data_IF_810064278968
#
_entry.id   IF_810064278968
#
_cell.length_a   1.000
_cell.length_b   1.000
_cell.length_c   1.000
_cell.angle_alpha   90.00
_cell.angle_beta   90.00
_cell.angle_gamma   90.00
#
_symmetry.space_group_name_H-M   'P 1'
#
loop_
_entity.id
_entity.type
_entity.pdbx_description
1 polymer ?
#
# COMPACT_ATOMS: atom_id res chain seq x y z
N UNK A 1 -16.69 25.31 4.49
CA UNK A 1 -15.06 24.75 4.86
C UNK A 1 -14.12 26.03 5.51
N UNK A 2 -14.63 26.24 6.80
CA UNK A 2 -13.65 27.41 7.84
C UNK A 2 -12.43 26.89 7.48
N UNK A 3 -11.14 28.17 7.61
CA UNK A 3 -10.03 27.85 7.19
C UNK A 3 -9.38 27.24 8.37
N UNK A 4 -8.74 26.18 8.14
CA UNK A 4 -8.02 25.56 9.52
C UNK A 4 -7.57 26.62 10.30
N UNK A 5 -7.62 26.84 11.80
CA UNK A 5 -6.62 27.84 12.63
C UNK A 5 -5.58 27.91 12.54
N UNK A 6 -5.05 29.03 11.23
CA UNK A 6 -3.27 29.15 11.57
C UNK A 6 -2.71 29.66 12.47
N UNK A 7 -1.89 29.03 13.34
CA UNK A 7 -1.33 29.67 14.39
C UNK A 7 -0.74 30.85 14.00
N UNK A 8 -0.21 31.96 14.38
CA UNK A 8 0.48 33.54 14.14
C UNK A 8 2.01 32.77 13.91
N UNK A 9 2.56 33.23 13.48
CA UNK A 9 4.37 33.70 13.27
C UNK A 9 4.96 33.93 14.90
N UNK A 10 4.09 34.42 15.46
CA UNK A 10 4.58 34.81 16.75
C UNK A 10 4.38 33.90 17.76
N UNK A 11 3.19 32.80 17.59
CA UNK A 11 2.83 31.80 18.24
C UNK A 11 3.76 30.59 17.88
N UNK A 12 4.57 30.34 16.62
CA UNK A 12 5.06 29.37 15.78
C UNK A 12 6.22 29.75 16.82
N UNK A 13 6.87 30.78 16.92
CA UNK A 13 8.17 31.40 17.40
C UNK A 13 8.20 30.67 19.10
N UNK A 14 7.05 31.00 19.46
CA UNK A 14 7.16 30.17 21.23
C UNK A 14 6.90 28.56 20.80
N UNK A 15 5.96 28.16 20.09
CA UNK A 15 6.29 26.99 20.21
C UNK A 15 7.19 26.13 20.23
N UNK A 16 8.19 27.01 18.89
CA UNK A 16 9.65 26.85 18.61
C UNK A 16 10.40 26.80 19.98
N UNK A 17 10.54 27.63 20.58
CA UNK A 17 11.43 28.07 21.73
C UNK A 17 10.99 27.25 22.88
N UNK A 18 9.58 26.51 23.38
CA UNK A 18 9.59 25.53 23.75
C UNK A 18 10.01 24.22 23.64
N UNK A 19 10.19 23.92 22.66
CA UNK A 19 10.05 22.82 21.77
C UNK A 19 11.92 22.71 21.85
N UNK A 20 12.80 23.81 21.66
CA UNK A 20 14.06 23.85 21.91
C UNK A 20 14.76 23.84 22.70
N UNK A 21 14.05 23.79 24.14
CA UNK A 21 14.82 23.88 25.76
C UNK A 21 13.90 22.83 26.18
N UNK A 22 13.14 21.92 26.08
CA UNK A 22 12.92 20.63 26.43
C UNK A 22 13.69 19.59 26.30
N UNK A 23 14.15 18.80 27.34
CA UNK A 23 14.85 17.62 26.78
C UNK A 23 13.88 16.34 25.91
N UNK A 24 12.70 16.39 25.96
CA UNK A 24 11.58 15.22 25.64
C UNK A 24 11.60 15.05 23.79
N UNK A 25 11.76 14.07 23.17
CA UNK A 25 11.71 13.89 22.28
C UNK A 25 10.30 14.02 21.65
N UNK A 26 9.49 14.02 20.18
CA UNK A 26 8.67 14.25 19.89
C UNK A 26 8.01 15.32 20.06
N UNK A 27 6.52 15.06 19.74
CA UNK A 27 5.79 16.56 19.43
C UNK A 27 4.37 16.20 19.44
N UNK A 28 4.38 15.41 20.21
CA UNK A 28 2.77 15.32 20.82
C UNK A 28 2.31 15.75 21.92
N UNK A 29 3.56 15.89 23.18
CA UNK A 29 3.51 15.99 24.54
C UNK A 29 3.35 17.75 23.92
N UNK A 30 4.08 18.23 23.46
CA UNK A 30 4.17 19.65 23.08
C UNK A 30 2.88 20.05 22.94
N UNK A 31 1.65 19.93 22.10
CA UNK A 31 0.68 19.72 21.28
C UNK A 31 -0.49 19.57 22.48
N UNK A 32 -0.64 18.65 23.40
CA UNK A 32 -1.42 18.27 24.29
C UNK A 32 -0.50 19.26 25.66
N UNK A 33 0.43 20.16 26.18
CA UNK A 33 0.48 20.58 27.21
C UNK A 33 0.44 22.39 26.92
N UNK A 34 0.55 22.66 25.68
CA UNK A 34 0.42 24.21 24.73
C UNK A 34 -0.86 24.12 24.04
N UNK A 35 -1.83 22.99 24.31
CA UNK A 35 -3.35 23.07 24.09
C UNK A 35 -3.41 23.75 22.53
N UNK A 36 -2.61 23.36 21.59
CA UNK A 36 -2.45 24.03 20.36
C UNK A 36 -3.43 23.33 19.56
N UNK A 37 -4.22 24.58 18.27
CA UNK A 37 -4.83 23.98 17.44
C UNK A 37 -4.78 23.46 16.26
N UNK A 38 -3.54 22.57 16.49
CA UNK A 38 -2.58 22.25 15.32
C UNK A 38 -2.31 20.60 16.22
N UNK A 39 -2.13 19.70 15.31
CA UNK A 39 -1.78 18.05 15.87
C UNK A 39 -0.22 17.85 15.02
N UNK A 40 0.06 17.17 16.34
CA UNK A 40 1.55 16.76 16.05
C UNK A 40 2.26 16.55 14.56
N UNK A 41 1.38 15.86 14.01
CA UNK A 41 2.20 15.86 12.63
C UNK A 41 2.12 17.19 11.89
N UNK A 42 1.24 18.30 12.46
CA UNK A 42 1.20 19.28 11.83
C UNK A 42 2.28 19.98 12.18
N UNK A 43 2.57 20.10 13.45
CA UNK A 43 4.12 20.42 14.36
C UNK A 43 5.60 20.30 13.35
N UNK A 44 5.55 18.66 13.13
CA UNK A 44 6.54 17.55 12.82
C UNK A 44 7.05 18.43 11.41
N UNK A 45 6.30 18.66 10.46
CA UNK A 45 6.00 19.44 9.20
C UNK A 45 6.81 20.66 9.47
N UNK A 46 6.39 21.16 10.64
CA UNK A 46 6.53 22.67 10.57
C UNK A 46 8.24 22.70 11.39
N UNK A 47 8.36 21.95 12.25
CA UNK A 47 9.67 21.68 12.65
C UNK A 47 10.91 21.56 11.66
N UNK A 48 10.37 20.55 10.67
CA UNK A 48 11.26 20.02 9.46
C UNK A 48 11.81 20.97 8.66
N UNK A 49 10.52 21.60 8.29
CA UNK A 49 10.60 23.00 7.17
C UNK A 49 11.69 24.13 7.71
N UNK A 50 11.54 24.44 9.02
CA UNK A 50 12.05 25.45 9.66
C UNK A 50 12.96 25.23 10.43
N UNK A 51 13.75 24.27 9.86
CA UNK A 51 14.98 23.42 10.80
C UNK A 51 15.16 23.54 12.56
N UNK A 52 13.93 22.82 13.36
CA UNK A 52 14.19 23.05 14.69
C UNK A 52 14.90 22.25 14.87
N UNK A 53 15.97 22.83 16.20
CA UNK A 53 17.17 21.74 16.79
C UNK A 53 16.98 22.22 18.30
N UNK A 54 17.38 20.90 19.45
CA UNK A 54 17.56 20.77 20.36
C UNK A 54 18.68 21.56 20.79
N UNK A 55 18.59 22.09 21.66
CA UNK A 55 19.59 23.39 22.96
C UNK A 55 20.23 22.22 23.42
N UNK A 56 21.69 21.90 22.68
CA UNK A 56 22.65 20.74 23.80
C UNK A 56 22.99 21.61 25.12
N UNK A 57 22.65 20.62 26.10
CA UNK A 57 23.46 21.25 27.54
C UNK A 57 24.76 21.28 27.34
N UNK A 58 25.75 21.47 26.19
CA UNK A 58 26.94 21.11 26.65
C UNK A 58 27.43 22.08 25.36
N UNK A 59 28.36 22.98 25.43
CA UNK A 59 28.72 23.64 24.43
C UNK A 59 29.30 23.25 23.01
N UNK A 60 29.88 22.97 21.87
CA UNK A 60 30.11 22.61 20.89
C UNK A 60 29.74 21.98 19.75
N UNK A 61 30.46 23.22 18.80
CA UNK A 61 29.36 22.98 17.52
C UNK A 61 29.19 21.88 16.42
N UNK A 62 27.78 21.22 16.12
CA UNK A 62 27.70 20.51 15.31
C UNK A 62 26.73 21.17 13.74
N UNK A 63 27.74 20.55 13.05
CA UNK A 63 27.42 21.05 11.24
C UNK A 63 26.02 20.89 11.12
N UNK A 64 25.66 21.59 9.86
CA UNK A 64 24.10 21.19 9.60
C UNK A 64 24.29 19.87 8.25
N UNK A 65 23.52 18.67 8.42
CA UNK A 65 23.33 18.40 7.45
C UNK A 65 22.69 18.88 6.38
N UNK A 66 22.83 17.91 4.63
CA UNK A 66 22.86 18.97 3.52
C UNK A 66 21.64 19.03 2.88
N UNK A 67 21.19 20.39 2.45
CA UNK A 67 20.29 20.97 1.36
C UNK A 67 20.45 20.37 0.31
N UNK A 68 19.61 19.58 -0.70
CA UNK A 68 19.07 19.27 -1.61
C UNK A 68 18.62 20.53 -2.29
N UNK A 69 19.70 21.14 -3.29
CA UNK A 69 19.10 22.01 -4.29
C UNK A 69 19.26 21.61 -5.86
N UNK A 70 18.37 21.40 -6.44
CA UNK A 70 18.51 20.77 -7.72
C UNK A 70 17.60 21.67 -8.50
N UNK A 71 17.26 22.61 -8.79
CA UNK A 71 16.51 23.47 -10.05
C UNK A 71 16.57 22.25 -11.23
N UNK A 72 15.52 22.56 -11.91
CA UNK A 72 15.71 22.33 -13.60
C UNK A 72 14.65 22.65 -13.87
N UNK A 73 14.42 23.95 -14.53
CA UNK A 73 13.76 24.59 -15.74
C UNK A 73 13.90 24.24 -17.28
N UNK A 74 13.41 24.44 -18.47
CA UNK A 74 12.72 23.43 -19.09
C UNK A 74 13.04 23.28 -20.41
N UNK A 75 12.55 21.79 -21.41
CA UNK A 75 12.58 21.32 -22.71
C UNK A 75 11.33 21.51 -23.31
N UNK A 76 11.51 22.52 -24.09
CA UNK A 76 10.64 22.48 -25.64
C UNK A 76 10.82 21.13 -26.39
N UNK A 77 9.57 21.09 -27.24
CA UNK A 77 10.02 20.53 -28.91
C UNK A 77 9.85 19.31 -29.22
N UNK A 78 9.16 18.39 -29.01
CA UNK A 78 8.40 17.29 -30.57
C UNK A 78 9.29 17.10 -31.45
N UNK A 79 8.88 15.56 -31.67
CA UNK A 79 8.92 15.12 -33.03
C UNK A 79 7.86 13.75 -32.76
N UNK A 80 7.25 14.16 -34.09
CA UNK A 80 5.79 12.97 -34.62
C UNK A 80 6.59 11.78 -35.03
N UNK A 81 5.87 10.82 -35.00
CA UNK A 81 6.17 9.73 -35.97
C UNK A 81 4.57 9.60 -36.02
N UNK A 82 4.00 8.83 -37.49
CA UNK A 82 2.67 8.33 -37.95
C UNK A 82 2.36 7.12 -37.52
N UNK A 83 0.57 7.73 -37.72
CA UNK A 83 -0.04 5.95 -37.90
C UNK A 83 0.43 5.10 -39.05
N UNK A 84 0.01 3.80 -38.82
CA UNK A 84 -0.72 2.61 -39.49
C UNK A 84 -1.06 1.74 -39.17
N UNK A 85 -2.47 1.38 -39.19
CA UNK A 85 -2.88 0.43 -38.63
C UNK A 85 -3.16 -0.85 -40.21
N UNK A 86 -4.25 -1.80 -39.80
CA UNK A 86 -3.62 -3.36 -39.39
C UNK A 86 -3.86 -4.44 -40.74
N UNK A 87 -2.97 -5.79 -40.53
CA UNK A 87 -3.48 -6.56 -41.36
C UNK A 87 -3.95 -7.68 -40.08
N UNK A 88 -4.95 -8.85 -40.62
CA UNK A 88 -5.45 -10.00 -40.16
C UNK A 88 -4.73 -11.46 -40.44
N UNK A 89 -4.42 -12.13 -39.68
CA UNK A 89 -4.24 -13.74 -40.06
C UNK A 89 -5.11 -15.12 -38.91
N UNK A 90 -5.44 -15.25 -38.90
CA UNK A 90 -5.61 -17.04 -37.77
C UNK A 90 -5.25 -17.96 -38.56
N UNK A 91 -4.43 -18.54 -37.55
CA UNK A 91 -4.26 -20.13 -37.58
C UNK A 91 -4.16 -20.84 -36.45
N UNK A 92 -4.34 -22.21 -35.70
CA UNK A 92 -4.46 -22.46 -34.41
C UNK A 92 -2.87 -23.60 -34.50
N UNK A 93 -1.91 -23.34 -33.52
CA UNK A 93 -1.01 -24.86 -33.12
C UNK A 93 -1.33 -25.07 -32.12
N UNK A 94 -1.91 -26.47 -32.35
CA UNK A 94 -2.24 -27.51 -30.82
C UNK A 94 -0.22 -28.10 -30.51
N UNK A 95 -0.09 -27.72 -29.24
CA UNK A 95 1.26 -28.28 -28.48
C UNK A 95 0.44 -28.81 -26.99
N UNK A 96 0.22 -30.07 -27.50
CA UNK A 96 0.02 -31.33 -26.43
C UNK A 96 0.99 -31.15 -25.15
N UNK A 97 -0.32 -31.63 -24.41
CA UNK A 97 -0.12 -31.84 -23.00
C UNK A 97 0.48 -32.57 -22.54
N UNK A 98 1.74 -32.36 -21.81
CA UNK A 98 2.79 -33.93 -21.79
C UNK A 98 2.59 -34.10 -20.00
N UNK A 99 1.99 -35.11 -19.39
CA UNK A 99 2.34 -35.76 -18.52
C UNK A 99 3.58 -35.37 -17.37
N UNK A 100 2.36 -34.76 -16.21
CA UNK A 100 3.50 -35.08 -15.11
C UNK A 100 2.60 -36.13 -14.27
N UNK A 101 2.41 -37.01 -14.35
CA UNK A 101 2.18 -38.42 -13.62
C UNK A 101 3.01 -39.00 -12.96
N UNK A 102 3.62 -39.72 -11.57
CA UNK A 102 4.00 -40.61 -11.13
C UNK A 102 5.79 -40.29 -11.14
N UNK A 103 6.02 -39.98 -10.06
CA UNK A 103 6.70 -40.84 -8.97
C UNK A 103 7.16 -39.62 -8.10
N UNK A 104 7.13 -39.95 -6.37
CA UNK A 104 7.97 -40.06 -5.40
C UNK A 104 6.87 -40.82 -4.26
N UNK A 105 6.90 -42.01 -4.58
CA UNK A 105 6.38 -43.10 -2.98
C UNK A 105 8.06 -42.69 -2.70
N UNK A 106 7.84 -42.77 -1.22
CA UNK A 106 8.34 -42.47 -0.29
C UNK A 106 7.82 -43.18 1.00
N UNK A 107 8.17 -44.17 1.49
CA UNK A 107 7.26 -45.31 2.82
C UNK A 107 8.01 -45.04 3.67
N UNK A 108 7.40 -44.40 4.50
CA UNK A 108 7.72 -44.83 6.10
C UNK A 108 9.26 -44.07 6.81
N UNK A 109 8.85 -42.76 7.17
CA UNK A 109 9.10 -42.59 8.50
C UNK A 109 7.75 -42.29 9.79
N UNK A 110 7.44 -42.99 10.44
CA UNK A 110 6.88 -43.63 11.95
C UNK A 110 5.66 -41.67 11.89
N UNK A 111 4.40 -42.24 12.08
CA UNK A 111 3.25 -42.45 13.10
C UNK A 111 3.75 -42.13 13.90
N UNK A 112 3.80 -40.52 14.24
CA UNK A 112 3.26 -39.78 15.33
C UNK A 112 2.76 -38.38 14.89
N UNK A 113 1.59 -38.17 14.42
CA UNK A 113 1.07 -37.31 14.64
C UNK A 113 -0.77 -36.63 13.90
N UNK A 114 -1.18 -37.42 14.65
CA UNK A 114 -2.68 -38.40 14.12
C UNK A 114 -3.49 -36.83 13.76
N UNK A 115 -3.99 -36.53 12.73
CA UNK A 115 -5.69 -35.72 12.21
C UNK A 115 -5.65 -34.87 12.74
N UNK A 116 -5.25 -33.46 12.30
CA UNK A 116 -6.06 -32.42 12.06
C UNK A 116 -7.51 -32.10 13.48
N UNK A 117 -6.84 -32.00 14.29
CA UNK A 117 -7.53 -31.37 15.57
C UNK A 117 -6.64 -29.69 15.75
N UNK A 118 -7.80 -29.12 15.39
CA UNK A 118 -7.45 -27.55 15.26
C UNK A 118 -7.41 -27.24 16.88
N UNK A 119 -6.24 -26.75 17.50
CA UNK A 119 -6.22 -26.32 19.12
C UNK A 119 -7.55 -25.52 19.71
N UNK A 120 -7.99 -25.48 20.50
CA UNK A 120 -9.36 -24.45 21.05
C UNK A 120 -8.85 -23.21 20.91
N UNK A 121 -9.40 -22.50 20.60
CA UNK A 121 -9.00 -20.62 20.82
C UNK A 121 -8.42 -20.71 21.98
N UNK A 122 -8.95 -20.72 23.20
CA UNK A 122 -8.33 -20.67 24.68
C UNK A 122 -7.32 -21.36 24.71
N UNK A 123 -7.09 -22.43 23.85
CA UNK A 123 -5.58 -23.00 23.96
C UNK A 123 -4.35 -22.60 22.98
N UNK A 124 -4.75 -21.72 22.21
CA UNK A 124 -3.81 -20.87 21.62
C UNK A 124 -3.45 -19.27 21.98
N UNK A 125 -4.76 -19.07 22.75
CA UNK A 125 -4.15 -18.09 23.42
C UNK A 125 -2.95 -18.37 25.11
N UNK A 126 -3.60 -19.86 25.65
CA UNK A 126 -2.81 -20.18 26.58
C UNK A 126 -0.84 -20.10 25.91
N UNK A 127 -0.83 -20.63 24.89
CA UNK A 127 0.31 -20.95 24.32
C UNK A 127 1.12 -19.79 23.58
N UNK A 128 0.50 -18.80 22.86
CA UNK A 128 1.24 -17.29 23.31
C UNK A 128 1.35 -16.74 24.70
N UNK A 129 0.95 -16.92 25.43
CA UNK A 129 1.32 -16.68 27.29
C UNK A 129 2.58 -17.27 27.36
N UNK A 130 2.28 -18.55 27.65
CA UNK A 130 3.25 -19.45 28.35
C UNK A 130 3.59 -20.17 27.19
N UNK A 131 4.66 -19.96 26.36
CA UNK A 131 4.94 -21.63 24.67
C UNK A 131 5.95 -22.47 25.67
N UNK A 132 6.30 -22.07 26.95
CA UNK A 132 7.68 -23.44 27.36
C UNK A 132 6.77 -24.29 28.43
N UNK A 133 5.43 -24.17 28.62
CA UNK A 133 4.10 -25.02 29.03
C UNK A 133 4.06 -26.41 28.15
N UNK A 134 4.01 -25.78 26.72
CA UNK A 134 3.42 -26.90 25.76
C UNK A 134 4.69 -26.98 24.67
N UNK A 135 6.21 -27.03 25.09
CA UNK A 135 7.26 -27.42 24.76
C UNK A 135 7.82 -27.26 23.72
N UNK A 136 6.88 -25.54 23.11
CA UNK A 136 7.41 -25.69 21.81
C UNK A 136 8.97 -24.69 21.68
N UNK A 137 9.21 -24.33 22.57
CA UNK A 137 11.17 -23.66 22.77
C UNK A 137 11.60 -24.84 23.26
N UNK A 138 11.17 -26.29 23.95
CA UNK A 138 11.88 -27.24 24.73
C UNK A 138 13.17 -27.55 23.64
N UNK A 139 13.52 -27.69 22.69
CA UNK A 139 14.06 -27.97 21.62
C UNK A 139 15.58 -26.56 21.60
N UNK A 140 15.29 -25.48 21.71
CA UNK A 140 15.85 -24.00 21.50
C UNK A 140 16.93 -23.92 22.56
N UNK A 141 17.87 -23.40 22.87
CA UNK A 141 19.29 -22.85 23.56
C UNK A 141 18.27 -21.87 24.01
N UNK A 142 18.39 -21.32 25.67
CA UNK A 142 18.06 -19.98 25.61
C UNK A 142 18.45 -18.65 24.89
N UNK A 143 19.34 -18.76 24.20
CA UNK A 143 19.86 -17.56 23.22
C UNK A 143 18.75 -17.36 22.31
N UNK A 144 18.48 -18.78 21.34
CA UNK A 144 17.63 -19.38 20.53
C UNK A 144 15.73 -18.69 21.03
N UNK A 145 16.16 -18.89 21.83
CA UNK A 145 14.32 -18.58 23.20
C UNK A 145 14.29 -17.44 22.80
N UNK A 146 15.12 -16.62 23.43
CA UNK A 146 14.79 -15.10 23.45
C UNK A 146 14.63 -14.51 22.29
N UNK A 147 15.99 -15.16 21.02
CA UNK A 147 15.46 -14.71 19.86
C UNK A 147 14.42 -15.01 19.12
N UNK A 148 13.73 -15.75 19.08
CA UNK A 148 12.44 -16.54 18.88
C UNK A 148 11.09 -15.46 19.42
N UNK A 149 11.51 -14.87 20.72
CA UNK A 149 10.62 -14.12 21.20
C UNK A 149 10.73 -12.75 21.01
N UNK A 150 11.68 -12.39 20.73
CA UNK A 150 12.20 -11.12 20.01
C UNK A 150 11.55 -11.09 18.49
N UNK A 151 11.77 -11.65 18.02
CA UNK A 151 11.60 -12.27 16.71
C UNK A 151 10.08 -11.60 16.40
N UNK A 152 8.80 -12.35 17.24
CA UNK A 152 7.79 -12.15 17.27
C UNK A 152 7.44 -11.00 17.46
N UNK A 153 7.95 -10.21 18.31
CA UNK A 153 7.78 -8.78 18.51
C UNK A 153 7.47 -7.64 17.00
N UNK A 154 8.71 -7.89 16.21
CA UNK A 154 8.68 -6.59 15.46
C UNK A 154 8.98 -7.42 13.95
N UNK A 155 9.10 -8.81 13.49
CA UNK A 155 9.57 -9.53 12.64
C UNK A 155 10.99 -9.19 11.85
N UNK A 156 11.56 -8.18 12.83
CA UNK A 156 13.25 -8.21 12.34
C UNK A 156 13.84 -9.04 12.67
N UNK A 157 14.96 -9.70 12.49
CA UNK A 157 16.11 -10.55 12.91
C UNK A 157 17.23 -10.01 13.23
N UNK A 158 17.88 -8.93 12.62
CA UNK A 158 18.86 -8.03 13.29
C UNK A 158 18.58 -7.68 14.81
N UNK A 159 17.57 -7.18 14.73
CA UNK A 159 17.21 -6.63 15.49
C UNK A 159 16.84 -7.43 17.32
N UNK A 160 15.79 -8.64 16.67
CA UNK A 160 15.60 -9.80 18.05
C UNK A 160 17.53 -10.78 18.30
N UNK A 161 17.89 -10.35 17.31
CA UNK A 161 19.43 -11.17 17.53
C UNK A 161 20.26 -10.14 18.71
N UNK A 162 20.49 -8.68 18.47
CA UNK A 162 21.21 -8.00 19.22
C UNK A 162 20.73 -8.22 20.69
N UNK A 163 18.97 -8.06 20.88
CA UNK A 163 18.34 -8.17 22.40
C UNK A 163 18.24 -9.23 22.61
N UNK A 164 18.38 -10.27 21.94
CA UNK A 164 19.16 -11.96 22.54
C UNK A 164 20.26 -11.78 23.21
N UNK A 165 21.10 -10.95 22.84
CA UNK A 165 22.55 -10.97 23.72
C UNK A 165 23.62 -11.41 22.31
N UNK A 166 23.41 -11.26 21.11
CA UNK A 166 24.38 -11.99 20.12
C UNK A 166 24.62 -10.39 19.77
N UNK A 167 26.49 -10.69 19.73
CA UNK A 167 27.11 -9.46 18.87
C UNK A 167 26.36 -8.74 17.68
N UNK A 168 26.54 -7.27 18.20
CA UNK A 168 25.83 -6.24 17.21
C UNK A 168 26.39 -6.16 15.83
N UNK A 169 27.60 -5.92 15.87
CA UNK A 169 28.29 -6.30 14.42
C UNK A 169 28.38 -7.57 13.55
N UNK A 170 27.82 -8.71 13.68
CA UNK A 170 27.63 -10.08 13.11
C UNK A 170 25.94 -10.03 13.54
N UNK A 171 25.15 -9.52 14.12
CA UNK A 171 23.80 -9.58 14.31
C UNK A 171 23.18 -10.17 13.13
N UNK A 172 23.03 -9.39 11.86
CA UNK A 172 22.37 -9.81 10.49
C UNK A 172 22.31 -11.12 10.19
N UNK A 173 23.81 -11.69 9.99
CA UNK A 173 24.66 -13.20 10.01
C UNK A 173 23.69 -13.72 10.56
N UNK A 174 23.72 -13.79 11.94
CA UNK A 174 23.11 -14.49 13.37
C UNK A 174 22.32 -14.80 13.13
N UNK A 175 21.32 -13.96 12.65
CA UNK A 175 19.85 -13.67 12.60
C UNK A 175 19.37 -14.60 11.32
N UNK A 176 20.27 -14.25 9.91
CA UNK A 176 19.92 -15.16 9.07
C UNK A 176 19.83 -16.49 9.30
N UNK A 177 21.20 -17.10 9.85
CA UNK A 177 21.12 -18.85 10.05
C UNK A 177 20.22 -19.09 10.79
N UNK A 178 20.20 -17.82 12.33
CA UNK A 178 18.68 -18.97 12.96
C UNK A 178 17.46 -19.57 12.48
N UNK A 179 17.22 -18.11 11.54
CA UNK A 179 16.09 -18.11 10.86
C UNK A 179 15.81 -19.49 9.76
N UNK A 180 17.09 -20.02 9.41
CA UNK A 180 16.94 -21.31 8.76
C UNK A 180 17.37 -22.64 9.94
N UNK A 181 17.65 -22.42 10.98
CA UNK A 181 17.37 -23.81 11.24
C UNK A 181 15.92 -23.86 11.84
N UNK A 182 15.96 -25.27 11.62
CA UNK A 182 14.25 -26.19 11.85
C UNK A 182 13.82 -25.76 12.69
N UNK A 183 14.18 -26.17 13.69
CA UNK A 183 13.82 -25.71 15.06
C UNK A 183 13.43 -24.13 15.87
N UNK A 184 14.16 -23.45 14.79
CA UNK A 184 13.62 -21.67 15.52
C UNK A 184 12.43 -21.57 14.48
N UNK A 185 13.06 -22.11 13.07
CA UNK A 185 11.54 -21.82 11.97
C UNK A 185 10.36 -22.55 12.39
N UNK A 186 10.02 -23.81 12.91
CA UNK A 186 9.26 -24.52 13.55
C UNK A 186 8.41 -23.29 14.97
N UNK A 187 9.04 -23.15 15.57
CA UNK A 187 9.11 -22.33 17.11
C UNK A 187 7.96 -20.74 16.56
N UNK A 188 8.49 -20.35 15.46
CA UNK A 188 8.24 -18.90 15.30
C UNK A 188 6.99 -19.31 14.24
N UNK A 189 6.92 -20.27 13.20
CA UNK A 189 5.51 -20.45 12.57
C UNK A 189 4.23 -21.33 13.84
N UNK A 190 4.82 -21.66 14.42
CA UNK A 190 4.09 -22.27 15.57
C UNK A 190 2.90 -21.34 16.28
N UNK A 191 4.24 -20.25 17.02
CA UNK A 191 3.59 -19.16 17.89
C UNK A 191 2.91 -18.08 16.67
N UNK A 192 3.53 -17.68 15.02
CA UNK A 192 2.68 -17.07 14.39
C UNK A 192 1.26 -17.70 14.17
N UNK A 193 1.20 -18.63 13.89
CA UNK A 193 0.04 -19.63 14.02
C UNK A 193 -0.70 -19.69 15.23
N UNK A 194 -0.42 -19.28 16.29
CA UNK A 194 -1.20 -19.25 17.20
C UNK A 194 -1.75 -17.38 17.46
N UNK A 195 -1.13 -16.83 17.01
CA UNK A 195 -1.20 -15.15 17.27
C UNK A 195 -2.48 -15.43 16.25
N UNK A 196 -2.40 -15.86 15.19
CA UNK A 196 -3.13 -15.34 13.80
C UNK A 196 -4.31 -16.11 14.01
N UNK A 197 -4.63 -17.74 14.33
CA UNK A 197 -5.60 -17.81 15.22
C UNK A 197 -6.17 -17.34 16.27
N UNK A 198 -5.53 -16.59 17.36
CA UNK A 198 -6.23 -15.42 18.24
C UNK A 198 -6.74 -14.48 17.90
N UNK A 199 -6.43 -13.97 16.72
CA UNK A 199 -6.70 -12.80 15.67
C UNK A 199 -8.09 -13.37 15.08
N UNK A 200 -8.41 -14.51 14.79
CA UNK A 200 -9.55 -14.96 13.89
C UNK A 200 -8.85 -14.58 12.34
N UNK A 201 -8.31 -14.01 12.08
CA UNK A 201 -7.37 -14.67 11.06
C UNK A 201 -5.84 -15.45 10.48
N UNK A 202 -6.40 -16.49 10.38
CA UNK A 202 -5.70 -17.68 10.15
C UNK A 202 -5.59 -17.53 8.53
N UNK A 203 -4.81 -18.43 7.59
CA UNK A 203 -4.95 -18.60 6.06
C UNK A 203 -5.85 -18.97 5.57
N UNK A 204 -6.19 -19.75 6.43
CA UNK A 204 -7.96 -20.06 5.49
C UNK A 204 -8.87 -19.26 5.59
N UNK A 205 -9.08 -18.04 6.76
CA UNK A 205 -10.00 -16.95 6.32
C UNK A 205 -9.37 -16.10 5.74
N UNK A 206 -8.52 -16.34 6.05
CA UNK A 206 -7.88 -14.61 4.63
C UNK A 206 -7.52 -15.29 3.40
N UNK A 207 -7.47 -16.54 2.84
CA UNK A 207 -8.07 -16.77 1.73
C UNK A 207 -9.96 -16.95 1.22
N UNK A 208 -10.73 -17.70 2.14
CA UNK A 208 -12.18 -17.25 2.09
C UNK A 208 -12.32 -15.79 1.92
N UNK A 209 -11.43 -14.97 3.05
CA UNK A 209 -12.17 -13.35 2.53
C UNK A 209 -11.45 -12.60 1.15
N UNK A 210 -10.32 -13.43 0.61
CA UNK A 210 -9.84 -12.77 -1.02
C UNK A 210 -10.77 -13.91 -1.67
N UNK A 211 -11.38 -14.91 -1.79
CA UNK A 211 -12.53 -15.30 -2.20
C UNK A 211 -13.80 -14.67 -2.36
N UNK A 212 -14.10 -14.28 -1.53
CA UNK A 212 -15.43 -13.60 -1.13
C UNK A 212 -15.85 -12.11 -1.99
N UNK A 213 -14.11 -11.44 -2.24
CA UNK A 213 -14.02 -10.48 -2.77
C UNK A 213 -13.80 -10.61 -4.42
N UNK A 214 -13.11 -12.11 -4.73
CA UNK A 214 -13.09 -11.98 -5.97
C UNK A 214 -14.67 -12.68 -6.93
N UNK A 215 -15.40 -13.28 -5.52
CA UNK A 215 -16.87 -13.88 -6.23
C UNK A 215 -17.72 -12.61 -6.19
N UNK A 216 -17.52 -11.83 -5.33
CA UNK A 216 -18.88 -10.53 -5.25
C UNK A 216 -19.43 -9.82 -6.17
N UNK A 217 -20.83 -9.87 -6.64
CA UNK A 217 -21.30 -9.06 -7.78
C UNK A 217 -20.88 -7.22 -7.52
N UNK A 218 -20.74 -6.60 -8.36
CA UNK A 218 -20.30 -5.22 -8.06
C UNK A 218 -21.73 -4.67 -7.86
N UNK A 219 -22.61 -5.15 -8.64
CA UNK A 219 -24.18 -4.95 -8.52
C UNK A 219 -24.46 -4.78 -7.29
N UNK A 220 -24.59 -5.58 -6.27
CA UNK A 220 -24.47 -5.64 -4.87
C UNK A 220 -24.57 -4.08 -4.55
N UNK A 221 -23.67 -3.56 -4.65
CA UNK A 221 -23.11 -2.21 -4.27
C UNK A 221 -23.65 -0.91 -5.06
N UNK A 222 -22.84 -0.96 -6.59
CA UNK A 222 -23.29 0.13 -7.57
C UNK A 222 -24.26 -0.57 -8.54
N UNK A 223 -25.04 -0.24 -9.42
CA UNK A 223 -25.93 -0.48 -10.56
C UNK A 223 -26.00 0.53 -11.46
N UNK A 224 -25.87 0.71 -12.83
CA UNK A 224 -26.11 0.80 -14.17
C UNK A 224 -27.42 0.66 -14.37
N UNK A 225 -28.73 1.22 -13.69
CA UNK A 225 -29.44 0.65 -14.39
C UNK A 225 -30.64 1.16 -15.17
N UNK A 226 -31.43 0.91 -16.27
CA UNK A 226 -32.63 1.98 -16.95
C UNK A 226 -33.55 1.10 -16.20
N UNK A 227 -34.21 2.51 -15.97
CA UNK A 227 -35.62 3.07 -15.61
C UNK A 227 -36.50 3.29 -16.41
N UNK A 228 -37.82 3.26 -16.64
CA UNK A 228 -38.52 3.72 -17.37
C UNK A 228 -38.44 5.10 -17.44
N UNK A 229 -39.21 5.59 -18.78
CA UNK A 229 -39.07 7.25 -18.37
C UNK A 229 -40.68 7.47 -18.47
N UNK A 230 -40.57 9.17 -18.28
CA UNK A 230 -42.15 9.48 -17.60
C UNK A 230 -43.09 9.31 -18.38
N UNK A 231 -42.96 8.88 -20.05
CA UNK A 231 -44.13 8.37 -21.03
C UNK A 231 -44.27 6.49 -21.23
N UNK A 232 -43.49 5.84 -20.66
CA UNK A 232 -43.34 4.95 -21.06
C UNK A 232 -45.35 3.95 -20.32
N UNK A 233 -45.42 4.38 -19.49
CA UNK A 233 -47.09 3.82 -18.52
C UNK A 233 -47.63 4.75 -18.78
N UNK A 234 -47.72 5.91 -19.21
CA UNK A 234 -48.88 6.95 -19.46
C UNK A 234 -50.41 6.28 -20.38
N UNK A 235 -51.25 7.06 -20.09
CA UNK A 235 -52.53 6.44 -21.53
C UNK A 235 -51.65 7.04 -22.52
N UNK A 236 -52.26 6.29 -23.53
CA UNK A 236 -51.58 6.97 -25.11
C UNK A 236 -50.20 7.87 -24.83
N UNK A 237 -49.39 7.27 -24.00
CA UNK A 237 -47.89 7.78 -23.89
C UNK A 237 -47.73 9.00 -23.15
N UNK A 238 -48.96 9.67 -23.05
CA UNK A 238 -49.03 11.23 -22.28
C UNK A 238 -47.86 10.89 -21.20
N UNK A 239 -47.51 12.07 -20.76
CA UNK A 239 -46.52 12.34 -19.46
C UNK A 239 -47.29 12.29 -18.57
N UNK A 240 -46.54 10.81 -17.67
CA UNK A 240 -47.00 11.06 -15.89
C UNK A 240 -46.03 11.92 -15.50
N UNK A 241 -46.65 12.07 -14.03
CA UNK A 241 -45.92 13.04 -12.92
C UNK A 241 -46.03 12.25 -11.91
N UNK A 242 -44.60 13.09 -11.14
CA UNK A 242 -44.90 12.44 -9.14
C UNK A 242 -45.92 13.91 -9.04
N UNK A 243 -46.04 13.82 -7.56
CA UNK A 243 -46.92 14.78 -6.99
C UNK A 243 -46.25 16.15 -7.25
N UNK A 244 -45.32 16.15 -6.54
CA UNK A 244 -43.87 17.28 -6.43
C UNK A 244 -43.76 17.71 -7.94
N UNK A 245 -43.38 17.07 -8.83
CA UNK A 245 -43.71 17.44 -10.57
C UNK A 245 -44.46 17.53 -11.65
N UNK A 246 -45.61 17.29 -10.48
CA UNK A 246 -46.96 18.29 -11.78
C UNK A 246 -47.33 19.61 -10.88
N UNK A 247 -47.25 19.79 -9.99
CA UNK A 247 -47.17 20.87 -8.93
C UNK A 247 -46.36 21.54 -9.98
N UNK A 248 -44.67 21.66 -9.75
CA UNK A 248 -44.27 22.53 -10.76
C UNK A 248 -44.53 22.39 -12.24
N UNK A 249 -44.80 21.21 -12.93
CA UNK A 249 -45.75 21.39 -14.06
C UNK A 249 -46.89 22.70 -14.37
N UNK A 250 -47.91 22.51 -13.30
CA UNK A 250 -48.72 23.25 -12.85
C UNK A 250 -48.43 25.32 -12.95
N UNK A 251 -47.51 24.96 -11.91
CA UNK A 251 -46.82 26.57 -11.66
C UNK A 251 -46.35 27.02 -13.38
N UNK A 252 -45.51 26.12 -13.56
CA UNK A 252 -44.74 26.70 -15.04
C UNK A 252 -45.45 26.92 -16.04
N UNK A 253 -46.74 26.37 -16.59
CA UNK A 253 -47.60 26.85 -16.70
C UNK A 253 -48.70 27.82 -16.55
N UNK A 254 -48.99 28.18 -15.69
CA UNK A 254 -49.67 29.41 -15.27
C UNK A 254 -48.63 30.66 -15.39
N UNK A 255 -47.29 30.42 -15.08
CA UNK A 255 -46.61 31.58 -15.39
C UNK A 255 -46.46 32.01 -17.00
N UNK A 256 -46.29 30.56 -17.69
CA UNK A 256 -46.54 31.09 -19.27
C UNK A 256 -47.24 31.66 -19.56
N UNK A 257 -48.65 31.30 -19.34
CA UNK A 257 -50.06 31.61 -19.31
C UNK A 257 -49.98 33.37 -19.43
N UNK A 258 -49.97 33.62 -17.79
CA UNK A 258 -49.93 35.16 -17.43
C UNK A 258 -48.85 36.22 -17.67
N UNK A 259 -47.14 35.42 -18.21
CA UNK A 259 -46.41 36.32 -19.20
C UNK A 259 -47.13 36.36 -20.40
N UNK A 260 -47.81 35.30 -21.48
CA UNK A 260 -48.26 35.81 -22.74
C UNK A 260 -49.51 36.40 -22.47
N UNK A 261 -50.18 36.57 -21.71
CA UNK A 261 -51.59 37.36 -21.39
C UNK A 261 -51.69 38.79 -21.23
N UNK A 262 -50.15 39.54 -20.30
CA UNK A 262 -49.44 40.78 -20.27
C UNK A 262 -48.70 40.53 -21.53
N UNK A 263 -48.35 39.76 -22.92
CA UNK A 263 -47.85 40.03 -23.66
C UNK A 263 -49.30 40.83 -25.01
N UNK A 264 -50.19 39.68 -25.15
CA UNK A 264 -50.92 39.74 -25.90
C UNK A 264 -52.01 39.24 -25.01
N UNK A 265 -53.38 39.85 -24.61
CA UNK A 265 -54.34 39.81 -23.80
C UNK A 265 -55.20 38.11 -24.85
N UNK A 266 -55.40 38.36 -25.91
CA UNK A 266 -55.17 37.17 -26.46
C UNK A 266 -54.99 35.76 -26.93
N UNK A 267 -53.66 36.17 -26.66
CA UNK A 267 -53.06 34.76 -26.37
C UNK A 267 -52.48 34.00 -24.81
N UNK A 268 -54.14 33.37 -24.80
CA UNK A 268 -54.31 32.69 -24.00
C UNK A 268 -54.24 31.48 -24.23
N UNK A 269 -53.28 30.41 -23.32
CA UNK A 269 -52.85 29.12 -23.83
C UNK A 269 -53.64 28.60 -22.62
N UNK A 270 -54.41 28.91 -22.00
CA UNK A 270 -56.13 28.18 -21.03
C UNK A 270 -54.97 27.77 -19.87
N UNK A 271 -56.45 26.89 -19.12
CA UNK A 271 -55.70 26.47 -17.39
C UNK A 271 -54.84 25.05 -17.95
N UNK A 272 -53.88 24.68 -17.22
CA UNK A 272 -53.48 23.17 -17.24
C UNK A 272 -54.21 22.01 -17.19
N UNK A 273 -54.39 21.22 -18.22
CA UNK A 273 -55.10 20.52 -18.15
C UNK A 273 -55.32 19.64 -16.76
N UNK A 274 -56.51 18.94 -16.84
CA UNK A 274 -56.69 17.73 -15.12
C UNK A 274 -55.95 17.06 -15.62
N UNK A 275 -55.07 16.17 -14.39
CA UNK A 275 -54.71 15.16 -14.71
C UNK A 275 -55.39 14.13 -13.95
N UNK A 276 -55.50 12.62 -14.22
CA UNK A 276 -56.22 12.08 -14.12
C UNK A 276 -55.23 10.39 -14.35
N UNK A 277 -54.07 10.46 -14.38
CA UNK A 277 -52.83 9.05 -15.32
C UNK A 277 -52.81 8.97 -13.84
N UNK A 278 -51.92 7.57 -13.83
CA UNK A 278 -51.30 6.91 -12.98
C UNK A 278 -50.18 8.05 -12.98
N UNK A 279 -49.28 7.79 -11.15
CA UNK A 279 -48.12 8.26 -11.02
C UNK A 279 -47.32 7.81 -11.17
N UNK A 280 -46.36 8.78 -11.69
CA UNK A 280 -45.14 8.41 -12.59
C UNK A 280 -44.03 7.18 -11.46
N UNK A 281 -43.72 6.23 -11.52
CA UNK A 281 -42.95 5.29 -10.63
C UNK A 281 -41.92 4.70 -11.24
N UNK A 282 -40.74 5.49 -11.45
CA UNK A 282 -39.49 5.28 -11.99
C UNK A 282 -39.05 4.18 -11.73
N UNK A 283 -39.06 2.73 -11.08
CA UNK A 283 -39.14 1.66 -10.55
C UNK A 283 -39.31 0.71 -11.99
N UNK A 284 -40.38 1.18 -12.55
CA UNK A 284 -41.06 0.34 -13.53
C UNK A 284 -39.86 -0.31 -14.57
N UNK A 285 -39.67 -1.14 -15.24
CA UNK A 285 -38.98 -1.50 -16.30
C UNK A 285 -39.66 -0.73 -17.57
N UNK A 286 -38.93 -0.34 -18.66
CA UNK A 286 -39.21 0.92 -20.07
C UNK A 286 -40.25 -0.22 -20.43
N UNK A 287 -40.82 0.31 -21.15
CA UNK A 287 -41.98 -0.08 -21.60
C UNK A 287 -41.84 -0.59 -23.46
N UNK A 288 -41.56 -1.45 -23.43
CA UNK A 288 -40.86 -2.02 -24.78
C UNK A 288 -41.29 -1.24 -26.16
N UNK A 289 -42.63 -0.50 -26.14
CA UNK A 289 -43.51 -0.18 -27.21
C UNK A 289 -43.19 1.60 -27.38
N UNK A 290 -42.34 1.95 -25.96
CA UNK A 290 -42.58 3.31 -25.99
C UNK A 290 -42.27 3.75 -26.95
N UNK A 291 -42.96 4.93 -27.62
CA UNK A 291 -42.29 5.82 -28.55
C UNK A 291 -41.76 6.77 -28.57
N UNK A 292 -41.25 7.25 -26.74
CA UNK A 292 -40.15 8.16 -26.50
C UNK A 292 -38.42 7.56 -26.26
N UNK A 293 -38.57 6.57 -25.71
CA UNK A 293 -37.89 6.23 -25.10
C UNK A 293 -36.98 4.40 -26.00
N UNK A 294 -38.34 4.44 -26.75
CA UNK A 294 -37.97 2.60 -27.55
C UNK A 294 -37.50 2.08 -26.46
N UNK A 295 -37.97 1.71 -25.91
CA UNK A 295 -37.78 0.66 -24.40
C UNK A 295 -36.40 0.55 -24.55
N UNK A 296 -35.85 1.39 -24.50
CA UNK A 296 -34.73 1.51 -23.84
C UNK A 296 -34.46 2.21 -22.40
N UNK A 297 -35.61 3.08 -21.91
CA UNK A 297 -35.35 4.01 -20.90
C UNK A 297 -34.29 5.20 -20.97
N UNK A 298 -34.42 4.99 -19.68
CA UNK A 298 -33.63 6.71 -18.98
C UNK A 298 -32.09 5.32 -18.05
N UNK A 299 -30.91 5.78 -18.59
CA UNK A 299 -29.65 5.32 -17.76
C UNK A 299 -29.90 6.09 -16.51
N UNK A 300 -29.75 5.31 -15.27
CA UNK A 300 -29.34 5.87 -13.90
C UNK A 300 -28.26 5.20 -13.20
N UNK A 301 -27.18 5.81 -12.66
CA UNK A 301 -26.33 5.26 -11.25
C UNK A 301 -26.94 5.06 -10.14
N UNK A 302 -27.35 3.70 -9.64
CA UNK A 302 -27.99 3.72 -8.16
C UNK A 302 -26.77 2.83 -7.36
N UNK A 303 -26.36 3.59 -6.19
CA UNK A 303 -25.59 2.73 -4.99
C UNK A 303 -26.86 2.02 -4.30
N UNK A 304 -26.90 0.92 -3.72
CA UNK A 304 -27.17 0.34 -2.49
C UNK A 304 -27.22 1.09 -1.46
N UNK A 305 -28.32 1.44 -0.36
CA UNK A 305 -27.93 1.16 0.68
C UNK A 305 -27.01 0.40 1.32
N UNK A 306 -26.23 1.52 2.20
CA UNK A 306 -24.65 0.33 2.78
C UNK A 306 -25.32 0.22 3.75
N UNK A 307 -26.15 0.18 4.71
CA UNK A 307 -26.73 -0.50 5.81
C UNK A 307 -27.04 -1.77 5.79
N UNK A 308 -27.43 -2.65 4.57
CA UNK A 308 -28.31 -3.37 4.37
C UNK A 308 -27.52 -4.43 2.76
N UNK A 309 -26.34 -3.76 2.91
CA UNK A 309 -25.13 -4.99 2.00
C UNK A 309 -25.31 -6.11 2.65
N UNK A 310 -25.05 -6.95 1.88
CA UNK A 310 -24.70 -8.59 1.54
C UNK A 310 -23.21 -8.77 2.99
N UNK A 311 -23.30 -9.77 3.70
CA UNK A 311 -21.93 -10.12 4.43
C UNK A 311 -20.53 -9.75 3.64
N UNK A 312 -20.32 -10.09 2.10
CA UNK A 312 -19.65 -9.97 1.23
C UNK A 312 -19.41 -8.91 0.40
N UNK A 313 -20.85 -8.08 0.49
CA UNK A 313 -20.55 -6.73 -0.12
C UNK A 313 -19.77 -5.72 1.26
N UNK A 314 -20.50 -5.91 1.78
CA UNK A 314 -20.02 -5.11 3.52
C UNK A 314 -18.49 -5.50 3.41
N UNK A 315 -17.45 -6.87 3.03
CA UNK A 315 -16.02 -6.61 3.25
C UNK A 315 -15.55 -5.92 2.51
N UNK A 316 -16.16 -5.98 1.12
CA UNK A 316 -15.11 -5.24 0.23
C UNK A 316 -15.48 -4.17 -0.16
N UNK A 317 -16.45 -3.46 0.58
CA UNK A 317 -17.03 -1.95 0.54
C UNK A 317 -16.26 -1.31 1.57
N UNK A 318 -15.27 -0.24 0.62
CA UNK A 318 -13.78 0.69 1.52
C UNK A 318 -14.33 1.55 2.17
N UNK A 319 -15.40 2.21 1.67
CA UNK A 319 -15.97 3.51 1.88
C UNK A 319 -16.79 4.51 0.84
N UNK A 320 -16.98 5.65 0.88
CA UNK A 320 -17.62 6.58 -0.11
C UNK A 320 -16.65 8.23 -0.24
N UNK A 321 -16.27 8.54 -1.23
CA UNK A 321 -15.34 9.85 -1.13
C UNK A 321 -16.43 11.20 -2.28
N UNK A 322 -16.97 12.03 -1.56
CA UNK A 322 -17.85 12.69 -2.16
C UNK A 322 -16.54 14.05 -3.09
N UNK A 323 -16.92 14.09 -4.56
CA UNK A 323 -16.07 14.58 -5.52
C UNK A 323 -17.07 15.65 -6.01
N UNK A 324 -16.29 16.90 -6.68
CA UNK A 324 -17.20 17.60 -7.69
C UNK A 324 -18.17 16.37 -8.82
N UNK A 325 -17.86 15.75 -9.07
CA UNK A 325 -18.66 15.22 -10.19
C UNK A 325 -19.80 14.00 -9.90
N UNK A 326 -19.84 14.02 -8.19
CA UNK A 326 -20.62 12.91 -7.64
C UNK A 326 -19.70 12.16 -6.18
N UNK A 327 -20.90 11.18 -6.34
CA UNK A 327 -20.47 10.03 -5.18
C UNK A 327 -19.48 9.23 -5.77
N UNK A 328 -18.31 9.14 -5.51
CA UNK A 328 -17.53 7.50 -5.62
C UNK A 328 -17.37 6.80 -4.72
N UNK A 329 -18.01 5.69 -5.13
CA UNK A 329 -18.02 4.40 -3.98
C UNK A 329 -16.71 3.73 -4.05
N UNK A 330 -15.63 3.51 -3.25
CA UNK A 330 -14.68 2.98 -3.18
C UNK A 330 -14.83 1.34 -2.64
N UNK A 331 -13.71 0.44 -3.45
CA UNK A 331 -13.92 -1.09 -2.90
C UNK A 331 -12.69 -1.56 -2.67
N UNK A 332 -12.63 -3.09 -2.29
CA UNK A 332 -11.13 -3.34 -2.81
C UNK A 332 -10.78 -3.76 -4.16
N UNK A 333 -9.68 -3.84 -3.84
CA UNK A 333 -9.16 -4.58 -5.53
C UNK A 333 -9.60 -5.81 -5.61
N UNK A 334 -10.48 -6.21 -6.72
CA UNK A 334 -10.57 -7.85 -7.27
C UNK A 334 -9.67 -8.24 -7.35
N UNK A 335 -8.95 -7.75 -8.41
CA UNK A 335 -7.63 -8.49 -9.08
C UNK A 335 -6.19 -8.23 -8.51
N UNK A 336 -6.06 -7.69 -7.30
CA UNK A 336 -5.19 -7.63 -6.91
C UNK A 336 -5.60 -9.39 -5.02
N UNK A 337 -7.03 -9.03 -4.90
CA UNK A 337 -7.22 -10.20 -4.10
C UNK A 337 -7.23 -11.75 -4.78
N UNK A 338 -7.32 -11.64 -6.05
CA UNK A 338 -6.89 -12.98 -7.03
C UNK A 338 -5.99 -13.67 -7.31
N UNK A 339 -5.01 -12.35 -7.40
CA UNK A 339 -3.64 -12.65 -7.63
C UNK A 339 -2.83 -13.18 -6.18
N UNK A 340 -3.06 -12.57 -5.16
CA UNK A 340 -3.00 -13.04 -3.90
C UNK A 340 -3.61 -14.62 -3.39
N UNK A 341 -4.81 -14.73 -3.81
CA UNK A 341 -5.38 -16.23 -4.13
C UNK A 341 -4.61 -17.19 -4.77
N UNK A 342 -4.40 -16.60 -5.93
CA UNK A 342 -3.57 -17.65 -6.88
C UNK A 342 -2.09 -17.73 -6.24
N UNK A 343 -1.73 -16.78 -5.59
CA UNK A 343 -0.27 -16.75 -5.20
C UNK A 343 -0.72 -18.01 -3.94
N UNK A 344 -1.50 -17.83 -3.43
CA UNK A 344 -1.59 -18.82 -1.76
C UNK A 344 -1.62 -20.27 -2.40
N UNK A 345 -3.10 -20.40 -3.40
CA UNK A 345 -2.70 -21.77 -4.46
C UNK A 345 -1.70 -22.17 -4.66
N UNK A 346 -1.00 -21.27 -4.91
CA UNK A 346 0.53 -21.90 -5.47
C UNK A 346 0.45 -21.68 -7.51
N UNK A 347 -0.53 -21.16 -7.90
CA UNK A 347 -0.90 -21.29 -9.18
C UNK A 347 0.37 -20.60 -9.84
N UNK A 348 0.87 -19.36 -9.23
CA UNK A 348 2.39 -18.55 -9.70
C UNK A 348 3.61 -19.78 -9.43
N UNK A 349 4.48 -20.40 -9.90
CA UNK A 349 5.51 -20.29 -9.45
C UNK A 349 6.26 -19.15 -9.61
N UNK A 350 6.66 -18.59 -8.54
CA UNK A 350 7.48 -17.38 -8.36
C UNK A 350 9.09 -17.59 -9.06
N UNK A 351 9.32 -17.45 -9.47
CA UNK A 351 10.47 -17.31 -10.94
C UNK A 351 11.25 -16.68 -9.57
N UNK A 352 12.28 -18.25 -8.81
CA UNK A 352 13.51 -17.18 -8.27
C UNK A 352 13.85 -16.52 -9.32
N UNK A 353 14.68 -15.22 -8.51
CA UNK A 353 14.98 -14.15 -8.93
C UNK A 353 16.69 -14.96 -9.01
N UNK A 354 16.98 -15.33 -9.88
CA UNK A 354 18.23 -15.24 -9.79
C UNK A 354 19.07 -13.92 -10.00
N UNK A 355 19.49 -13.88 -8.66
CA UNK A 355 20.03 -12.18 -8.42
C UNK A 355 21.18 -12.90 -9.00
N UNK A 356 21.09 -12.35 -10.64
CA UNK A 356 22.39 -11.68 -11.63
C UNK A 356 23.44 -10.77 -9.86
N UNK A 357 23.80 -11.42 -8.92
CA UNK A 357 25.48 -10.97 -8.37
C UNK A 357 26.54 -11.16 -9.59
N UNK A 358 26.45 -9.92 -10.24
CA UNK A 358 27.48 -9.94 -11.35
C UNK A 358 28.72 -10.64 -10.52
N UNK A 359 29.53 -11.81 -10.49
CA UNK A 359 30.47 -12.35 -9.53
C UNK A 359 31.81 -11.55 -10.10
N UNK A 360 31.91 -10.42 -9.87
CA UNK A 360 33.25 -9.65 -9.67
C UNK A 360 34.14 -10.58 -8.92
N UNK A 361 35.18 -11.35 -9.48
CA UNK A 361 35.46 -12.07 -8.56
C UNK A 361 36.79 -11.05 -7.52
N UNK A 362 36.37 -11.92 -6.17
CA UNK A 362 37.09 -11.25 -5.49
C UNK A 362 38.71 -10.36 -5.52
N UNK A 363 39.44 -10.78 -6.79
CA UNK A 363 40.09 -9.95 -7.33
C UNK A 363 40.38 -8.61 -7.64
N UNK A 364 38.95 -8.94 -8.52
CA UNK A 364 38.80 -7.69 -9.40
C UNK A 364 38.23 -6.70 -8.53
N UNK A 365 37.38 -7.00 -7.21
CA UNK A 365 37.30 -6.05 -7.01
C UNK A 365 37.92 -5.52 -5.57
N UNK A 366 38.54 -6.31 -5.37
CA UNK A 366 40.29 -5.75 -4.27
C UNK A 366 41.28 -4.60 -5.81
N UNK A 367 41.03 -5.33 -6.73
CA UNK A 367 41.76 -3.93 -7.97
C UNK A 367 41.17 -3.00 -7.83
N UNK A 368 39.53 -3.19 -8.08
CA UNK A 368 38.67 -1.95 -8.58
C UNK A 368 38.55 -0.83 -6.89
N UNK A 369 38.79 -2.11 -6.32
CA UNK A 369 38.97 -0.82 -4.69
C UNK A 369 40.17 -0.46 -4.12
N UNK A 370 41.34 -0.54 -4.74
CA UNK A 370 42.73 -0.59 -4.51
C UNK A 370 43.18 1.10 -5.56
N UNK A 371 41.95 0.87 -6.78
CA UNK A 371 42.14 2.06 -8.05
C UNK A 371 41.70 3.26 -7.31
N UNK A 372 40.21 3.00 -6.97
CA UNK A 372 39.66 4.04 -6.21
C UNK A 372 40.33 4.37 -4.73
N UNK A 373 40.87 3.97 -4.19
CA UNK A 373 41.64 4.08 -2.96
C UNK A 373 43.31 5.13 -3.65
N UNK A 374 43.52 4.41 -4.45
CA UNK A 374 44.65 5.85 -5.33
C UNK A 374 44.26 7.11 -5.61
N UNK A 375 43.24 6.70 -6.74
CA UNK A 375 42.14 8.19 -7.04
C UNK A 375 42.10 8.68 -5.91
N UNK A 376 41.62 8.18 -4.68
CA UNK A 376 41.64 9.11 -3.37
C UNK A 376 42.49 9.78 -3.10
N UNK A 377 43.49 8.94 -2.49
CA UNK A 377 45.07 9.41 -1.97
C UNK A 377 45.54 10.75 -3.24
N UNK A 378 45.00 10.52 -4.49
CA UNK A 378 45.61 11.76 -5.73
C UNK A 378 45.17 12.66 -5.41
N UNK A 379 43.74 12.82 -5.16
CA UNK A 379 42.90 14.10 -5.21
C UNK A 379 43.09 14.39 -3.61
N UNK A 380 43.08 13.71 -2.77
CA UNK A 380 43.35 14.30 -1.58
C UNK A 380 44.96 15.06 -1.52
N UNK A 381 46.34 14.28 -2.08
CA UNK A 381 47.39 15.18 -2.39
C UNK A 381 47.54 16.50 -3.14
N UNK A 382 46.56 16.63 -4.29
CA UNK A 382 46.54 17.58 -5.04
C UNK A 382 45.68 18.61 -4.18
N UNK A 383 44.56 18.25 -3.37
CA UNK A 383 44.01 19.13 -2.88
C UNK A 383 44.58 19.69 -1.30
N UNK A 384 45.73 18.95 -1.04
CA UNK A 384 46.79 19.41 0.16
C UNK A 384 47.74 20.38 -0.85
N UNK A 385 48.08 19.97 -1.67
CA UNK A 385 48.76 20.75 -2.55
C UNK A 385 48.84 22.02 -3.18
N UNK A 386 47.01 22.31 -3.44
CA UNK A 386 46.46 23.32 -3.45
C UNK A 386 46.85 24.38 -2.81
N UNK A 387 46.26 23.77 -1.40
CA UNK A 387 45.95 24.23 0.00
C UNK A 387 48.10 24.71 0.74
N UNK A 388 48.81 24.57 0.24
CA UNK A 388 50.32 24.75 0.17
C UNK A 388 50.55 23.83 1.20
N UNK A 389 49.94 22.28 2.09
CA UNK A 389 50.08 22.04 2.66
C UNK A 389 51.12 20.53 2.81
N UNK A 390 52.46 20.61 2.90
CA UNK A 390 53.73 19.32 2.21
C UNK A 390 53.66 18.39 3.14
N UNK A 391 52.84 16.88 3.11
CA UNK A 391 52.95 16.10 3.95
C UNK A 391 54.35 15.11 3.35
N UNK A 392 55.02 15.52 4.04
CA UNK A 392 56.66 14.51 3.84
C UNK A 392 56.00 12.97 4.46
N UNK A 393 56.34 12.64 3.55
CA UNK A 393 55.66 10.75 3.18
C UNK A 393 56.86 9.77 3.32
N UNK A 394 57.25 9.63 5.02
CA UNK A 394 58.25 8.83 5.56
C UNK A 394 57.91 8.78 7.04
N UNK A 395 56.63 7.93 7.73
CA UNK A 395 56.90 6.71 8.22
C UNK A 395 55.05 6.23 8.23
N UNK A 396 55.54 4.58 8.47
CA UNK A 396 54.26 4.02 8.54
C UNK A 396 53.51 3.62 7.48
N UNK A 397 54.34 3.11 6.35
CA UNK A 397 53.74 2.16 5.23
C UNK A 397 54.21 0.49 5.18
N UNK A 398 53.15 -0.47 5.27
CA UNK A 398 53.33 -1.89 5.17
C UNK A 398 54.58 -2.37 4.30
N UNK A 399 55.38 -3.01 5.01
CA UNK A 399 56.42 -3.87 4.30
C UNK A 399 55.58 -4.84 2.96
N UNK A 400 56.34 -4.73 1.69
CA UNK A 400 56.35 -5.37 0.38
C UNK A 400 56.06 -6.71 0.92
N UNK A 401 55.85 -7.52 0.18
CA UNK A 401 55.74 -9.18 -0.29
C UNK A 401 56.66 -9.53 -1.42
N UNK A 402 57.64 -10.20 -0.72
CA UNK A 402 58.28 -11.11 -1.60
C UNK A 402 59.81 -11.08 -2.21
N UNK A 403 60.85 -11.02 -0.80
CA UNK A 403 62.15 -11.78 -1.34
C UNK A 403 62.33 -12.55 -0.50
N UNK A 404 62.61 -13.87 -0.71
CA UNK A 404 63.01 -15.07 -0.36
C UNK A 404 62.59 -15.86 -1.06
N UNK A 405 63.11 -15.82 -2.10
CA UNK A 405 63.87 -16.89 -2.54
C UNK A 405 65.11 -17.81 -3.21
N UNK A 406 65.93 -18.87 -3.14
CA UNK A 406 67.29 -19.09 -2.67
C UNK A 406 67.93 -19.15 -4.49
N UNK A 407 69.26 -18.58 -4.41
CA UNK A 407 69.89 -18.42 -5.65
C UNK A 407 70.81 -20.04 -5.91
N UNK A 408 70.66 -19.95 -7.48
CA UNK A 408 70.95 -21.34 -7.95
C UNK A 408 72.68 -20.75 -7.77
N UNK A 409 73.69 -21.58 -7.59
CA UNK A 409 75.12 -22.04 -7.87
C UNK A 409 75.87 -21.78 -9.66
N UNK A 410 76.16 -20.99 -10.03
CA UNK A 410 76.72 -21.46 -11.26
C UNK A 410 78.27 -21.59 -10.87
N UNK A 411 79.11 -22.36 -10.99
CA UNK A 411 80.47 -23.16 -11.55
C UNK A 411 80.67 -23.57 -12.71
N UNK A 412 81.87 -23.48 -13.82
CA UNK A 412 82.69 -22.95 -13.20
C UNK A 412 82.86 -21.62 -14.97
#
# INVERSE_FOLDING_TARGET
MAAKPKLTPEQWADVRNHWERDPRDGYSWLVDELGLPVSAPGVRKTALRDGWAKVSAQGGDAAPAPAKTGAKEPKKAARTKPEGQPQDGATPRTSKVSKVSENHQRETISETMSAGETMPLTTAEALERDPDQFGVLAQLTDMQEVFVREYMVDWNGTQAAIRAGYSAKSAGEIAYQLLQKPSVREAIETLASARARRLGIDADELMRMWAAVVTLDANEISQLRRVCCPYCWGADHQRQYTPSSLEAARTKHERERQRRLKADQNDDIGEFPAYADAWYDKRRPPAEDCPECHGEGVVEVFFADTRNLSPAARLVYAGVKEGRDGIEVLTMSKEKAADNLARALGLFKEKETEVNINMVSGDELFRLYEDKMQQARERQALVLSERGIVIDADEDGPPAPGADEPEPEESP
#
